data_IF_303505068298
#
_entry.id   IF_303505068298
#
_cell.length_a   1.000
_cell.length_b   1.000
_cell.length_c   1.000
_cell.angle_alpha   90.00
_cell.angle_beta   90.00
_cell.angle_gamma   90.00
#
_symmetry.space_group_name_H-M   'P 1'
#
loop_
_entity.id
_entity.type
_entity.pdbx_description
1 polymer ?
#
# COMPACT_ATOMS: atom_id res chain seq x y z
N UNK A 1 14.69 4.94 15.38
CA UNK A 1 13.36 5.57 14.57
C UNK A 1 13.42 5.90 13.45
N UNK A 2 14.29 6.11 12.67
CA UNK A 2 14.10 6.43 11.15
C UNK A 2 13.94 4.72 10.38
N UNK A 3 13.06 3.69 10.70
CA UNK A 3 12.90 2.41 10.38
C UNK A 3 11.11 2.65 10.10
N UNK A 4 10.42 2.86 11.45
CA UNK A 4 9.37 2.72 10.74
C UNK A 4 8.74 4.00 10.08
N UNK A 5 9.55 5.20 9.72
CA UNK A 5 9.26 6.14 8.89
C UNK A 5 9.20 5.56 7.32
N UNK A 6 10.48 4.90 6.68
CA UNK A 6 10.88 4.11 6.32
C UNK A 6 9.62 3.16 5.28
N UNK A 7 9.81 2.08 6.54
CA UNK A 7 8.60 1.25 6.77
C UNK A 7 7.39 1.83 5.96
N UNK A 8 6.91 2.81 6.69
CA UNK A 8 5.31 3.43 6.52
C UNK A 8 4.87 4.16 5.00
N UNK A 9 6.60 4.75 4.83
CA UNK A 9 6.47 5.40 3.25
C UNK A 9 6.40 4.18 2.41
N UNK A 10 7.21 3.12 2.03
CA UNK A 10 7.30 2.27 1.09
C UNK A 10 6.08 1.00 1.58
N UNK A 11 5.03 1.66 2.29
CA UNK A 11 4.02 0.89 2.04
C UNK A 11 2.45 1.54 1.54
N UNK A 12 2.54 3.22 2.12
CA UNK A 12 1.95 4.05 1.97
C UNK A 12 2.10 3.91 -0.16
N UNK A 13 3.52 4.23 -0.09
CA UNK A 13 3.53 4.49 -2.01
C UNK A 13 2.84 2.80 -2.72
N UNK A 14 3.51 1.88 -1.79
CA UNK A 14 3.03 0.90 -2.86
C UNK A 14 1.22 0.51 -2.71
N UNK A 15 0.98 0.65 -1.38
CA UNK A 15 -1.08 0.95 -1.30
C UNK A 15 -1.42 1.88 -2.27
N UNK A 16 -0.46 3.18 -2.43
CA UNK A 16 -1.34 4.14 -3.64
C UNK A 16 -1.34 3.30 -4.88
N UNK A 17 -0.15 3.60 -4.98
CA UNK A 17 0.13 2.56 -6.59
C UNK A 17 -0.92 1.44 -6.67
N UNK A 18 -1.54 0.39 -5.63
CA UNK A 18 -2.32 -0.63 -6.32
C UNK A 18 -3.85 0.01 -5.79
N UNK A 19 -3.98 1.25 -5.78
CA UNK A 19 -5.60 2.05 -5.53
C UNK A 19 -5.78 2.59 -6.57
N UNK A 20 -4.23 3.41 -7.30
CA UNK A 20 -4.78 4.31 -8.66
C UNK A 20 -4.31 3.49 -9.87
N UNK A 21 -3.96 2.57 -9.62
CA UNK A 21 -3.34 1.58 -10.86
C UNK A 21 -5.05 0.87 -11.29
N UNK A 22 -5.35 1.38 -12.89
CA UNK A 22 -6.28 0.63 -13.31
C UNK A 22 -5.72 -0.88 -13.18
N UNK A 23 -7.03 -1.43 -12.94
CA UNK A 23 -6.76 -3.21 -12.65
C UNK A 23 -6.43 -4.24 -13.94
N UNK A 24 -6.99 -3.28 -15.28
CA UNK A 24 -6.64 -4.28 -16.25
C UNK A 24 -5.26 -3.97 -16.54
N UNK A 25 -4.04 -2.92 -16.29
CA UNK A 25 -2.67 -2.82 -16.12
C UNK A 25 -1.98 -3.86 -15.02
N UNK A 26 -2.84 -4.23 -13.87
CA UNK A 26 -2.42 -4.41 -12.94
C UNK A 26 -2.45 -6.28 -13.06
N UNK A 27 -3.31 -6.97 -14.07
CA UNK A 27 -3.75 -8.08 -13.88
C UNK A 27 -2.85 -8.44 -15.42
N UNK A 28 -2.62 -7.61 -16.38
CA UNK A 28 -1.82 -7.52 -17.44
C UNK A 28 -0.37 -8.07 -16.83
N UNK A 29 0.07 -7.94 -15.97
CA UNK A 29 1.51 -8.33 -15.42
C UNK A 29 1.39 -9.01 -14.60
N UNK A 30 0.45 -9.12 -13.48
CA UNK A 30 -0.01 -10.12 -12.04
C UNK A 30 -1.08 -10.56 -12.95
N UNK A 31 -0.88 -12.02 -13.42
CA UNK A 31 -1.92 -12.74 -14.15
C UNK A 31 -2.58 -13.56 -13.10
N UNK A 32 -1.52 -13.96 -11.52
CA UNK A 32 -2.61 -15.02 -10.67
C UNK A 32 -3.54 -13.92 -9.93
N UNK A 33 -3.50 -12.22 -10.47
CA UNK A 33 -4.98 -11.65 -9.45
C UNK A 33 -6.37 -11.99 -9.98
N UNK A 34 -7.29 -12.48 -8.87
CA UNK A 34 -8.57 -13.19 -9.12
C UNK A 34 -9.65 -12.36 -8.87
N UNK A 35 -9.44 -11.06 -8.59
CA UNK A 35 -10.34 -9.96 -8.75
C UNK A 35 -10.04 -8.25 -8.31
N UNK A 36 -10.61 -7.46 -9.04
CA UNK A 36 -10.42 -6.23 -8.75
C UNK A 36 -10.85 -5.90 -7.46
N UNK A 37 -11.39 -6.39 -6.81
CA UNK A 37 -12.16 -5.87 -5.38
C UNK A 37 -10.92 -6.18 -4.00
N UNK A 38 -10.67 -7.56 -4.55
CA UNK A 38 -9.45 -7.78 -3.28
C UNK A 38 -7.87 -6.92 -3.79
N UNK A 39 -7.63 -6.47 -4.95
CA UNK A 39 -6.86 -5.74 -4.98
C UNK A 39 -6.88 -4.60 -4.76
N UNK A 40 -7.84 -3.31 -4.80
CA UNK A 40 -8.38 -2.33 -4.56
C UNK A 40 -8.29 -2.74 -2.73
N UNK A 41 -8.67 -3.05 -2.30
CA UNK A 41 -8.90 -3.10 -0.66
C UNK A 41 -7.40 -3.51 -0.29
N UNK A 42 -6.80 -4.59 -1.01
CA UNK A 42 -5.27 -4.79 -0.36
C UNK A 42 -5.03 -3.45 -0.47
N UNK A 43 -4.71 -2.72 -1.38
CA UNK A 43 -3.98 -1.54 -1.70
C UNK A 43 -4.00 -0.33 -0.52
N UNK A 44 -5.85 -0.58 -0.35
CA UNK A 44 -6.09 0.15 0.49
C UNK A 44 -5.91 -0.15 2.27
N UNK A 45 -5.91 -1.21 2.38
CA UNK A 45 -5.62 -1.64 3.38
C UNK A 45 -3.59 -1.34 4.08
N UNK A 46 -2.85 -1.98 2.56
CA UNK A 46 -1.47 -1.14 2.58
C UNK A 46 -1.45 0.45 3.11
N UNK A 47 -2.12 1.27 2.16
CA UNK A 47 -2.34 2.55 2.37
C UNK A 47 -2.57 2.95 4.13
N UNK A 48 -3.42 2.23 4.68
CA UNK A 48 -3.80 2.90 5.79
C UNK A 48 -2.52 2.13 6.62
N UNK A 49 -2.43 0.78 6.84
CA UNK A 49 -1.06 0.27 7.51
C UNK A 49 0.29 1.36 7.37
N UNK A 50 0.60 1.97 6.02
CA UNK A 50 1.42 2.77 5.98
C UNK A 50 1.61 4.18 6.57
N UNK A 51 0.30 4.54 6.53
CA UNK A 51 0.12 5.60 7.43
C UNK A 51 -0.14 5.63 9.04
N UNK A 52 -0.17 4.33 9.11
CA UNK A 52 -0.28 4.34 10.63
C UNK A 52 1.14 3.90 11.47
N UNK A 53 1.63 3.67 10.46
CA UNK A 53 3.37 3.26 10.83
C UNK A 53 4.11 4.29 10.46
N UNK A 54 3.77 5.31 9.71
CA UNK A 54 4.45 6.74 9.81
C UNK A 54 3.77 7.60 11.27
N UNK A 55 2.78 7.26 11.60
CA UNK A 55 2.35 8.47 12.26
C UNK A 55 2.88 7.64 13.82
N UNK A 56 2.76 6.48 13.77
CA UNK A 56 3.40 5.93 15.26
C UNK A 56 4.88 6.26 15.14
N UNK A 57 5.57 6.55 13.71
CA UNK A 57 6.79 6.25 14.08
C UNK A 57 7.63 8.06 14.25
N UNK A 58 6.45 9.00 14.00
CA UNK A 58 6.79 10.28 14.41
C UNK A 58 5.79 10.81 15.85
N UNK A 59 4.82 9.90 16.44
CA UNK A 59 4.99 9.84 17.54
C UNK A 59 5.58 9.38 18.53
N UNK A 60 6.11 8.54 18.33
CA UNK A 60 7.38 7.31 18.67
C UNK A 60 8.99 8.12 18.76
N UNK A 61 9.02 9.62 18.05
CA UNK A 61 10.03 10.24 17.85
C UNK A 61 10.11 11.10 18.97
#
# INVERSE_FOLDING_TARGET
MSGYLSVGLLLAVLGAFFVLMPYEKLHEVFRGMRSPVTTKVGGAVLLVGGVAMIVKGIMLL
#
